data_IF_911429432783
#
_entry.id   IF_911429432783
#
_cell.length_a   1.000
_cell.length_b   1.000
_cell.length_c   1.000
_cell.angle_alpha   90.00
_cell.angle_beta   90.00
_cell.angle_gamma   90.00
#
_symmetry.space_group_name_H-M   'P 1'
#
loop_
_entity.id
_entity.type
_entity.pdbx_description
1 polymer ?
#
# COMPACT_ATOMS: atom_id res chain seq x y z
N UNK A 1 -17.17 -11.33 13.30
CA UNK A 1 -17.13 -12.98 12.73
C UNK A 1 -18.43 -13.16 11.79
N UNK A 2 -17.91 -13.62 10.59
CA UNK A 2 -18.83 -14.02 9.68
C UNK A 2 -17.47 -15.54 8.70
N UNK A 3 -18.62 -16.58 8.55
CA UNK A 3 -17.55 -17.63 8.11
C UNK A 3 -17.55 -17.76 6.85
N UNK A 4 -16.09 -18.92 6.38
CA UNK A 4 -15.27 -19.04 5.65
C UNK A 4 -16.36 -19.27 4.09
N UNK A 5 -15.40 -18.57 3.27
CA UNK A 5 -15.68 -18.53 2.19
C UNK A 5 -13.96 -19.00 1.39
N UNK A 6 -14.40 -20.90 0.85
CA UNK A 6 -13.86 -21.80 -0.30
C UNK A 6 -13.55 -20.85 -1.34
N UNK A 7 -12.31 -20.91 -2.14
CA UNK A 7 -12.56 -20.40 -3.29
C UNK A 7 -11.73 -21.33 -4.28
N UNK A 8 -12.25 -21.46 -5.64
CA UNK A 8 -12.04 -22.54 -6.02
C UNK A 8 -11.15 -21.41 -7.50
N UNK A 9 -10.13 -22.10 -7.90
CA UNK A 9 -9.81 -21.62 -9.48
C UNK A 9 -8.71 -20.77 -9.43
N UNK A 10 -7.51 -20.35 -9.18
CA UNK A 10 -6.81 -19.26 -9.80
C UNK A 10 -5.92 -19.24 -11.17
N UNK A 11 -6.10 -18.35 -11.89
CA UNK A 11 -4.53 -18.16 -12.76
C UNK A 11 -3.42 -17.39 -11.94
N UNK A 12 -2.24 -17.52 -12.90
CA UNK A 12 -1.21 -17.44 -12.51
C UNK A 12 -0.93 -15.95 -11.99
N UNK A 13 -1.50 -14.93 -12.35
CA UNK A 13 -1.44 -13.43 -12.78
C UNK A 13 -2.14 -12.68 -11.21
N UNK A 14 -3.28 -13.35 -10.42
CA UNK A 14 -3.92 -12.29 -9.55
C UNK A 14 -3.71 -12.42 -8.40
N UNK A 15 -3.10 -11.52 -7.56
CA UNK A 15 -3.46 -11.21 -6.27
C UNK A 15 -4.92 -10.81 -5.83
N UNK A 16 -5.34 -11.27 -4.96
CA UNK A 16 -6.68 -11.38 -4.14
C UNK A 16 -7.00 -10.05 -3.47
N UNK A 17 -7.25 -9.04 -3.98
CA UNK A 17 -7.56 -7.99 -2.65
C UNK A 17 -8.61 -8.52 -1.57
N UNK A 18 -8.31 -8.98 -0.38
CA UNK A 18 -9.34 -9.29 0.57
C UNK A 18 -9.61 -7.71 1.77
N UNK A 19 -10.35 -6.78 0.80
CA UNK A 19 -10.99 -5.75 1.71
C UNK A 19 -12.37 -6.11 1.99
N UNK A 20 -12.47 -5.45 3.48
CA UNK A 20 -13.88 -5.54 4.00
C UNK A 20 -14.70 -4.73 3.48
N UNK A 21 -15.80 -5.76 2.80
CA UNK A 21 -16.26 -5.08 1.71
C UNK A 21 -16.25 -5.64 0.12
N UNK A 22 -17.29 -5.66 -0.69
CA UNK A 22 -17.34 -6.34 -1.72
C UNK A 22 -16.56 -4.99 -2.92
N UNK A 23 -15.47 -5.75 -3.50
CA UNK A 23 -14.42 -5.06 -4.99
C UNK A 23 -14.32 -5.95 -5.50
N UNK A 24 -14.97 -5.45 -6.09
CA UNK A 24 -14.16 -5.99 -7.96
C UNK A 24 -12.58 -5.57 -7.99
N UNK A 25 -11.59 -5.96 -8.29
CA UNK A 25 -10.53 -5.42 -8.27
C UNK A 25 -9.37 -6.69 -8.27
N UNK A 26 -8.66 -6.31 -9.76
CA UNK A 26 -7.48 -6.86 -9.59
C UNK A 26 -6.31 -6.47 -9.05
N UNK A 27 -4.61 -6.26 -9.09
CA UNK A 27 -3.93 -5.51 -8.24
C UNK A 27 -3.74 -4.27 -9.06
N UNK A 28 -3.86 -3.17 -7.50
CA UNK A 28 -3.99 -1.87 -7.77
C UNK A 28 -2.15 -1.40 -8.17
N UNK A 29 -1.52 -0.96 -8.94
CA UNK A 29 -0.60 -0.88 -9.49
C UNK A 29 -0.38 0.39 -8.69
N UNK A 30 1.13 0.32 -8.01
CA UNK A 30 1.25 1.37 -7.11
C UNK A 30 2.68 2.32 -7.95
N UNK A 31 2.45 3.67 -8.26
CA UNK A 31 3.49 3.87 -8.71
C UNK A 31 4.21 4.94 -7.45
N UNK A 32 6.01 4.80 -7.44
CA UNK A 32 6.07 5.44 -6.34
C UNK A 32 7.04 6.90 -6.78
N UNK A 33 7.08 7.83 -5.96
CA UNK A 33 7.19 9.22 -6.40
C UNK A 33 8.26 9.32 -5.06
N UNK A 34 9.47 9.50 -5.57
CA UNK A 34 10.50 10.28 -3.97
C UNK A 34 10.68 11.17 -3.93
N UNK A 35 10.38 12.58 -3.56
CA UNK A 35 10.23 13.63 -3.45
C UNK A 35 10.45 14.85 -2.07
N UNK A 36 11.55 15.77 -1.72
CA UNK A 36 11.42 16.51 -0.63
C UNK A 36 10.28 17.70 -0.94
N UNK A 37 9.52 17.54 -1.60
CA UNK A 37 8.53 18.91 -1.83
C UNK A 37 7.78 18.25 -2.47
N UNK A 38 6.29 18.85 -1.77
CA UNK A 38 4.68 18.28 -1.81
C UNK A 38 4.50 18.22 -3.68
N UNK A 39 5.21 19.03 -4.47
CA UNK A 39 5.10 19.45 -5.87
C UNK A 39 4.75 17.98 -6.56
N UNK A 40 5.60 16.66 -6.45
CA UNK A 40 5.30 15.65 -6.58
C UNK A 40 4.49 14.52 -6.40
N UNK A 41 3.76 14.96 -5.08
CA UNK A 41 2.50 14.42 -4.82
C UNK A 41 1.22 15.19 -5.43
N UNK A 42 1.45 16.68 -6.14
CA UNK A 42 0.17 16.99 -7.00
C UNK A 42 0.23 16.73 -8.02
N UNK A 43 1.42 16.26 -8.22
CA UNK A 43 2.12 15.58 -9.45
C UNK A 43 1.78 14.43 -9.88
N UNK A 44 1.71 13.61 -9.06
CA UNK A 44 0.96 11.70 -8.97
C UNK A 44 -0.52 12.24 -8.70
N UNK A 45 -1.02 12.88 -8.39
CA UNK A 45 -2.69 12.99 -8.33
C UNK A 45 -3.07 13.13 -9.86
N UNK A 46 -2.30 14.62 -9.84
CA UNK A 46 -2.84 14.73 -11.93
C UNK A 46 -2.34 13.55 -12.55
N UNK A 47 -1.35 12.99 -12.56
CA UNK A 47 -1.53 11.72 -13.39
C UNK A 47 -2.53 10.67 -12.73
N UNK A 48 -2.80 9.70 -11.91
CA UNK A 48 -3.43 9.21 -11.34
C UNK A 48 -4.99 9.31 -11.64
N UNK A 49 -5.44 10.76 -11.83
CA UNK A 49 -6.95 11.14 -12.36
C UNK A 49 -7.38 10.80 -13.30
N UNK A 50 -6.22 10.54 -14.35
CA UNK A 50 -6.07 9.89 -15.80
C UNK A 50 -6.53 8.17 -15.85
N UNK A 51 -6.32 7.26 -14.95
CA UNK A 51 -6.06 6.14 -14.84
C UNK A 51 -7.57 5.49 -14.53
N UNK A 52 -7.39 3.98 -14.77
CA UNK A 52 -8.85 3.49 -14.74
C UNK A 52 -9.06 3.93 -13.20
N UNK A 53 -10.77 3.69 -12.85
CA UNK A 53 -11.74 4.06 -11.95
C UNK A 53 -10.97 2.77 -10.97
N UNK A 54 -10.75 3.46 -9.66
CA UNK A 54 -10.35 2.41 -8.20
C UNK A 54 -8.77 2.61 -8.40
N UNK A 55 -8.02 3.14 -9.45
CA UNK A 55 -6.60 3.03 -9.33
C UNK A 55 -6.00 3.77 -8.27
N UNK A 56 -5.14 3.13 -7.19
CA UNK A 56 -4.55 3.90 -6.03
C UNK A 56 -3.61 4.60 -6.64
N UNK A 57 -3.03 6.08 -6.40
CA UNK A 57 -1.46 6.61 -6.84
C UNK A 57 -0.69 6.44 -5.00
N UNK A 58 0.69 5.77 -4.39
CA UNK A 58 0.91 5.40 -3.32
C UNK A 58 2.16 6.93 -3.85
N UNK A 59 2.33 7.74 -2.32
CA UNK A 59 3.48 8.63 -2.62
C UNK A 59 3.98 9.06 -1.16
N UNK A 60 5.26 8.93 -1.15
CA UNK A 60 5.99 8.59 0.18
C UNK A 60 5.86 10.07 0.47
N UNK A 61 6.22 10.29 1.90
CA UNK A 61 6.32 11.41 2.56
C UNK A 61 6.89 10.90 3.93
N UNK A 62 8.17 12.10 3.73
CA UNK A 62 9.05 12.13 4.64
C UNK A 62 8.96 12.42 6.41
N UNK A 63 9.70 12.26 7.34
CA UNK A 63 9.63 12.68 8.11
C UNK A 63 8.95 14.61 8.44
N UNK A 64 10.51 15.63 7.84
CA UNK A 64 9.95 16.83 7.38
C UNK A 64 8.88 17.33 7.10
N UNK A 65 8.15 16.50 5.93
CA UNK A 65 7.16 16.91 5.35
C UNK A 65 5.93 16.57 6.52
N UNK A 66 5.91 15.81 7.24
CA UNK A 66 4.69 15.44 7.75
C UNK A 66 4.78 15.93 9.23
N UNK A 67 6.16 16.70 9.49
CA UNK A 67 5.78 17.85 10.71
C UNK A 67 5.32 18.91 10.22
N UNK A 68 5.63 19.41 8.86
CA UNK A 68 5.37 20.63 8.63
C UNK A 68 3.92 21.22 8.38
N UNK A 69 3.48 22.87 9.21
CA UNK A 69 2.25 23.07 8.84
C UNK A 69 1.87 22.85 7.43
N UNK A 70 0.69 22.76 7.51
CA UNK A 70 0.47 22.99 5.94
C UNK A 70 0.18 21.56 5.04
N UNK A 71 1.17 20.43 5.46
CA UNK A 71 0.68 19.07 4.81
C UNK A 71 -0.49 19.19 4.46
N UNK A 72 -1.70 19.34 5.11
CA UNK A 72 -3.01 18.65 4.91
C UNK A 72 -3.39 20.06 3.99
N UNK A 73 -3.23 21.07 3.93
CA UNK A 73 -3.71 22.14 2.97
C UNK A 73 -2.97 22.21 1.52
N UNK A 74 -1.84 21.15 1.91
CA UNK A 74 -1.35 20.50 0.34
C UNK A 74 -1.73 19.71 -0.27
N UNK A 75 -2.61 18.68 0.75
CA UNK A 75 -3.24 17.27 -0.11
C UNK A 75 -4.67 17.65 -0.67
N UNK A 76 -5.02 18.71 0.22
CA UNK A 76 -6.61 19.15 -0.10
C UNK A 76 -6.30 19.70 -1.25
N UNK A 77 -5.65 20.57 -1.62
CA UNK A 77 -5.33 21.61 -2.95
C UNK A 77 -5.10 20.47 -4.28
N UNK A 78 -3.95 19.36 -3.76
CA UNK A 78 -3.66 18.56 -4.83
C UNK A 78 -5.23 17.38 -5.41
N UNK A 79 -5.88 17.18 -4.29
CA UNK A 79 -6.66 16.30 -4.62
C UNK A 79 -8.06 17.15 -5.55
N UNK A 80 -8.26 18.29 -5.01
CA UNK A 80 -9.46 19.47 -5.49
C UNK A 80 -9.19 19.46 -6.89
N UNK A 81 -7.43 20.11 -7.24
CA UNK A 81 -6.80 20.52 -8.69
C UNK A 81 -6.82 19.16 -9.49
N UNK A 82 -6.48 17.95 -8.75
CA UNK A 82 -6.27 17.02 -9.61
C UNK A 82 -8.20 16.14 -10.06
N UNK A 83 -9.01 16.76 -9.25
CA UNK A 83 -10.10 15.95 -8.97
C UNK A 83 -10.16 13.89 -8.51
N UNK A 84 -8.85 14.11 -7.53
CA UNK A 84 -8.58 12.87 -7.71
C UNK A 84 -9.42 12.29 -6.54
N UNK A 85 -10.39 11.22 -6.13
CA UNK A 85 -10.83 11.22 -4.75
C UNK A 85 -9.86 10.73 -3.50
N UNK A 86 -10.22 11.06 -2.79
CA UNK A 86 -9.26 10.70 -1.66
C UNK A 86 -8.94 9.68 -1.65
N UNK A 87 -9.59 8.36 -1.85
CA UNK A 87 -9.00 6.80 -1.11
C UNK A 87 -8.66 6.45 -2.34
N UNK A 88 -8.39 7.08 -3.36
CA UNK A 88 -7.22 6.92 -4.76
C UNK A 88 -6.06 7.74 -4.35
N UNK A 89 -5.82 8.36 -3.14
CA UNK A 89 -4.60 8.67 -3.17
C UNK A 89 -4.11 7.73 -1.30
N UNK A 90 -2.50 7.53 -1.49
CA UNK A 90 -2.47 6.73 -0.33
C UNK A 90 -0.66 7.36 -0.22
N UNK A 91 -0.45 7.51 1.32
CA UNK A 91 0.81 8.50 1.61
C UNK A 91 1.41 7.05 2.41
N UNK A 92 2.19 7.34 1.99
CA UNK A 92 3.59 6.04 2.75
C UNK A 92 4.54 7.01 3.45
N UNK A 93 4.37 6.62 4.82
CA UNK A 93 4.94 6.64 5.88
C UNK A 93 5.88 6.00 6.28
N UNK A 94 7.10 6.19 6.83
CA UNK A 94 8.65 5.12 7.58
C UNK A 94 7.88 5.22 8.92
N UNK A 95 8.30 3.99 9.40
CA UNK A 95 8.05 3.71 10.93
C UNK A 95 9.01 4.80 11.82
N UNK A 96 9.95 5.02 10.90
CA UNK A 96 10.94 6.10 11.87
C UNK A 96 10.10 7.43 11.92
N UNK A 97 9.30 7.68 11.08
CA UNK A 97 8.41 8.94 10.70
C UNK A 97 7.64 9.09 11.96
N UNK A 98 7.63 8.12 13.12
CA UNK A 98 6.13 8.23 14.05
C UNK A 98 6.94 8.43 15.39
N UNK A 99 8.12 7.96 15.42
CA UNK A 99 9.05 8.16 16.44
C UNK A 99 9.08 9.07 17.39
N UNK A 100 8.98 10.01 17.01
CA UNK A 100 8.45 11.48 17.53
C UNK A 100 7.58 11.68 17.40
N UNK A 101 6.98 11.06 18.81
CA UNK A 101 5.34 11.62 19.13
C UNK A 101 5.10 12.65 19.55
N UNK A 102 4.71 13.58 18.53
CA UNK A 102 4.09 14.73 18.35
C UNK A 102 2.60 14.77 18.25
N UNK A 103 2.22 15.21 19.26
CA UNK A 103 0.26 15.53 18.77
C UNK A 103 0.50 15.72 17.89
N UNK A 104 1.17 17.05 17.22
CA UNK A 104 0.66 17.52 15.65
C UNK A 104 0.86 16.52 14.41
N UNK A 105 1.75 15.53 14.31
CA UNK A 105 1.72 14.66 13.27
C UNK A 105 0.66 13.65 13.66
N UNK A 106 -0.01 13.30 14.51
CA UNK A 106 -0.98 12.72 14.94
C UNK A 106 -1.90 13.09 14.89
N UNK A 107 -2.32 14.20 14.60
CA UNK A 107 -3.15 15.04 14.88
C UNK A 107 -3.61 15.57 12.82
N UNK A 108 -2.04 15.66 12.13
CA UNK A 108 -2.21 15.53 10.88
C UNK A 108 -2.63 14.29 10.37
N UNK A 109 -2.27 13.09 10.34
CA UNK A 109 -2.45 12.00 9.91
C UNK A 109 -4.32 11.85 10.11
N UNK A 110 -4.65 12.01 11.15
CA UNK A 110 -6.18 11.79 11.98
C UNK A 110 -6.91 12.67 10.61
N UNK A 111 -6.64 13.99 10.80
CA UNK A 111 -7.09 15.00 9.84
C UNK A 111 -7.44 14.38 8.16
N UNK A 112 -5.81 13.67 7.47
CA UNK A 112 -5.73 13.15 6.46
C UNK A 112 -6.91 11.86 6.05
N UNK A 113 -6.87 11.18 7.33
CA UNK A 113 -8.00 10.25 7.38
C UNK A 113 -9.33 10.72 7.41
N UNK A 114 -9.71 11.09 8.04
CA UNK A 114 -10.84 11.84 7.54
C UNK A 114 -10.92 12.49 6.79
N UNK A 115 -10.69 13.09 6.12
CA UNK A 115 -10.53 13.16 4.54
C UNK A 115 -10.50 11.93 3.74
N UNK A 116 -10.48 11.08 4.14
CA UNK A 116 -10.73 9.55 3.19
C UNK A 116 -9.16 9.43 2.50
N UNK A 117 -8.32 9.80 2.69
CA UNK A 117 -6.94 9.80 2.48
C UNK A 117 -6.38 8.04 3.33
N UNK A 118 -5.79 7.55 2.50
CA UNK A 118 -5.30 6.42 2.78
C UNK A 118 -3.98 6.75 3.52
N UNK A 119 -3.46 6.28 4.26
CA UNK A 119 -2.36 5.99 5.04
C UNK A 119 -1.43 4.20 4.79
N UNK A 120 -0.37 4.52 4.77
CA UNK A 120 0.39 3.11 4.32
C UNK A 120 1.46 3.28 5.54
N UNK A 121 2.10 2.49 6.27
CA UNK A 121 3.16 2.15 7.08
C UNK A 121 3.74 1.53 5.93
N UNK A 122 5.30 2.03 5.85
CA UNK A 122 6.83 1.54 5.15
C UNK A 122 7.84 1.03 5.99
N UNK A 123 8.08 -0.14 5.23
CA UNK A 123 9.74 -0.46 6.12
C UNK A 123 9.03 -1.13 7.30
N UNK A 124 8.26 -1.82 7.48
CA UNK A 124 7.60 -2.48 8.80
C UNK A 124 8.41 -3.24 8.74
N UNK A 125 8.82 -3.03 10.17
CA UNK A 125 9.41 -4.62 11.19
C UNK A 125 11.48 -4.45 11.16
N UNK A 126 11.94 -3.06 10.61
CA UNK A 126 13.13 -2.87 10.27
C UNK A 126 13.77 -1.51 11.42
N UNK A 127 12.37 -1.13 12.34
CA UNK A 127 12.95 -0.59 13.27
C UNK A 127 11.78 -0.76 14.70
N UNK A 128 12.11 0.43 15.70
CA UNK A 128 10.72 0.36 16.78
C UNK A 128 9.57 0.04 16.39
N UNK A 129 9.04 -1.32 16.14
CA UNK A 129 7.62 -1.24 15.61
C UNK A 129 6.90 -1.06 17.04
N UNK A 130 6.37 -0.35 17.20
CA UNK A 130 5.40 0.14 18.27
C UNK A 130 4.46 -0.38 17.71
N UNK A 131 3.61 -1.35 18.49
CA UNK A 131 2.23 -1.72 17.85
C UNK A 131 1.16 -1.05 18.59
N UNK A 132 1.45 0.22 19.57
CA UNK A 132 0.92 1.26 19.89
C UNK A 132 0.41 2.35 18.65
N UNK A 133 1.31 2.25 18.07
CA UNK A 133 1.11 3.02 16.39
C UNK A 133 -0.21 2.68 15.15
N UNK A 134 0.06 1.55 15.60
CA UNK A 134 -0.99 0.90 14.57
C UNK A 134 -2.11 0.75 15.38
N UNK A 135 -2.29 0.72 16.59
CA UNK A 135 -3.73 0.92 17.26
C UNK A 135 -4.14 2.38 17.13
N UNK A 136 -2.87 3.46 17.13
CA UNK A 136 -3.35 4.96 17.44
C UNK A 136 -3.72 5.47 16.07
N UNK A 137 -3.11 4.76 15.03
CA UNK A 137 -2.58 5.41 13.81
C UNK A 137 -3.79 5.03 13.09
N UNK A 138 -4.71 3.50 13.41
CA UNK A 138 -5.56 2.29 12.12
C UNK A 138 -5.02 2.89 10.96
N UNK A 139 -3.54 2.25 10.25
CA UNK A 139 -3.59 2.39 8.84
C UNK A 139 -4.62 1.75 8.10
N UNK A 140 -4.17 2.01 6.80
CA UNK A 140 -5.05 1.85 5.77
C UNK A 140 -4.20 0.40 5.44
N UNK A 141 -3.15 0.14 6.00
CA UNK A 141 -1.94 -1.00 4.81
C UNK A 141 -0.42 -0.59 5.84
N UNK A 142 -0.13 -2.05 6.26
CA UNK A 142 1.38 -2.16 6.43
C UNK A 142 2.83 -2.79 5.70
N UNK A 143 3.11 -2.14 5.43
CA UNK A 143 4.35 -2.46 4.08
C UNK A 143 5.57 -3.44 5.06
N UNK A 144 5.32 -4.84 4.26
CA UNK A 144 6.67 -5.45 4.70
C UNK A 144 7.64 -5.42 4.29
N UNK A 145 9.09 -4.86 4.88
CA UNK A 145 10.02 -4.46 4.27
C UNK A 145 10.88 -5.22 3.32
N UNK A 146 11.31 -5.34 2.17
CA UNK A 146 11.97 -5.98 1.30
C UNK A 146 13.10 -7.46 1.74
N UNK A 147 13.29 -6.56 2.60
CA UNK A 147 15.14 -7.78 3.54
C UNK A 147 14.30 -8.62 4.32
N UNK A 148 13.08 -8.49 4.84
CA UNK A 148 12.48 -9.71 5.29
C UNK A 148 12.43 -10.97 3.86
N UNK A 149 11.15 -10.52 2.96
CA UNK A 149 11.05 -11.07 1.89
C UNK A 149 11.94 -11.43 1.32
N UNK A 150 13.52 -10.97 1.33
CA UNK A 150 14.19 -11.69 0.20
C UNK A 150 15.06 -13.01 1.44
N UNK A 151 14.72 -12.75 2.57
CA UNK A 151 15.75 -13.90 3.71
C UNK A 151 14.58 -14.77 3.72
N UNK A 152 13.22 -14.99 3.96
CA UNK A 152 12.24 -15.36 4.58
C UNK A 152 12.45 -17.12 4.01
N UNK A 153 12.87 -17.57 2.91
CA UNK A 153 13.21 -18.92 2.61
C UNK A 153 14.04 -19.30 2.86
N UNK A 154 15.24 -18.90 3.67
CA UNK A 154 16.68 -19.28 4.12
C UNK A 154 16.45 -18.82 5.71
N UNK A 155 15.98 -18.01 5.97
CA UNK A 155 15.85 -17.64 7.74
C UNK A 155 14.62 -17.58 8.10
N UNK A 156 14.55 -19.02 9.03
CA UNK A 156 13.28 -19.00 9.92
C UNK A 156 12.79 -17.89 11.00
N UNK A 157 13.40 -16.75 11.19
CA UNK A 157 13.09 -15.78 11.76
C UNK A 157 12.59 -14.71 10.92
N UNK A 158 12.71 -14.33 9.91
CA UNK A 158 12.16 -13.36 9.13
C UNK A 158 10.87 -14.37 8.26
N UNK A 159 10.72 -15.62 8.00
CA UNK A 159 9.40 -16.36 8.00
C UNK A 159 8.68 -15.60 8.72
N UNK A 160 8.67 -16.21 10.47
CA UNK A 160 8.44 -15.79 11.46
C UNK A 160 7.73 -14.22 11.81
N UNK A 161 8.36 -13.37 11.63
CA UNK A 161 8.33 -11.86 11.61
C UNK A 161 6.93 -11.53 10.64
N UNK A 162 7.44 -12.53 9.24
CA UNK A 162 5.97 -11.65 7.83
C UNK A 162 5.03 -12.90 8.72
N UNK A 163 5.07 -13.99 9.13
CA UNK A 163 3.54 -14.58 9.54
C UNK A 163 2.77 -13.84 10.83
N UNK A 164 3.69 -13.28 11.54
CA UNK A 164 3.47 -12.36 12.70
C UNK A 164 2.39 -10.95 12.10
N UNK A 165 3.66 -10.43 11.69
CA UNK A 165 2.87 -9.34 11.01
C UNK A 165 1.74 -9.54 9.84
N UNK A 166 1.57 -10.46 9.57
CA UNK A 166 0.40 -10.68 9.09
C UNK A 166 -0.90 -10.94 9.51
N UNK A 167 -0.55 -12.14 10.64
CA UNK A 167 -1.85 -12.42 11.77
C UNK A 167 -2.13 -11.05 12.34
N UNK A 168 -1.18 -10.06 13.07
CA UNK A 168 -1.99 -9.13 13.65
C UNK A 168 -2.83 -8.09 12.85
N UNK A 169 -2.08 -7.52 11.30
CA UNK A 169 -2.66 -6.74 10.36
C UNK A 169 -4.16 -7.61 10.40
N UNK A 170 -4.25 -9.10 10.20
CA UNK A 170 -5.64 -9.05 10.19
C UNK A 170 -6.32 -9.26 11.03
N UNK A 171 -5.74 -9.34 12.82
CA UNK A 171 -6.76 -9.03 13.87
C UNK A 171 -7.54 -7.98 13.73
N UNK A 172 -6.67 -6.39 13.42
CA UNK A 172 -7.11 -5.25 13.43
C UNK A 172 -7.65 -4.66 11.93
N UNK A 173 -7.82 -5.80 11.26
CA UNK A 173 -8.36 -5.30 10.39
C UNK A 173 -7.61 -4.36 9.33
N UNK A 174 -6.31 -4.63 9.27
CA UNK A 174 -5.06 -3.52 8.34
C UNK A 174 -4.85 -4.16 7.02
N UNK A 175 -4.65 -4.12 5.96
CA UNK A 175 -3.79 -4.41 4.20
C UNK A 175 -2.59 -4.92 4.74
N UNK A 176 -2.17 -5.89 4.29
CA UNK A 176 -0.79 -6.07 3.92
C UNK A 176 -0.29 -6.49 2.39
N UNK A 177 0.89 -5.27 2.42
CA UNK A 177 1.27 -5.84 1.19
C UNK A 177 3.18 -5.83 1.21
N UNK A 178 3.24 -6.93 0.84
CA UNK A 178 4.67 -7.94 0.84
C UNK A 178 5.67 -7.22 -0.38
N UNK A 179 6.79 -6.74 -0.08
CA UNK A 179 7.35 -5.41 -0.74
C UNK A 179 8.82 -6.97 -1.66
N UNK A 180 9.53 -6.21 -2.22
CA UNK A 180 10.64 -6.60 -2.91
C UNK A 180 10.30 -8.28 -3.10
N UNK A 181 9.46 -8.86 -3.80
CA UNK A 181 9.23 -10.34 -4.31
C UNK A 181 10.16 -10.51 -5.52
N UNK A 182 11.07 -11.31 -5.84
CA UNK A 182 11.40 -11.40 -6.60
C UNK A 182 11.77 -12.76 -7.61
N UNK A 183 11.06 -13.66 -6.71
CA UNK A 183 11.37 -15.11 -6.99
C UNK A 183 9.60 -15.69 -6.71
N UNK A 184 9.30 -17.25 -7.48
CA UNK A 184 8.01 -17.55 -7.28
C UNK A 184 7.70 -17.92 -6.11
N UNK A 185 8.79 -18.83 -5.51
CA UNK A 185 8.65 -19.26 -4.47
C UNK A 185 8.40 -18.52 -2.94
N UNK A 186 9.02 -17.23 -3.36
CA UNK A 186 8.45 -15.97 -2.44
C UNK A 186 6.94 -15.77 -2.62
N UNK A 187 6.60 -15.49 -3.44
CA UNK A 187 5.29 -15.61 -3.98
C UNK A 187 4.65 -16.53 -3.52
N UNK A 188 4.53 -17.40 -3.83
CA UNK A 188 4.37 -19.00 -3.02
C UNK A 188 4.26 -18.88 -1.46
N UNK A 189 5.28 -18.61 -1.17
CA UNK A 189 5.31 -18.75 0.58
C UNK A 189 4.57 -17.49 0.84
N UNK A 190 3.95 -16.39 -0.19
CA UNK A 190 3.77 -14.98 1.12
C UNK A 190 1.69 -15.60 0.44
N UNK A 191 1.32 -16.00 -0.10
CA UNK A 191 -0.20 -16.57 -0.77
C UNK A 191 -0.22 -17.05 0.36
N UNK A 192 0.66 -19.06 0.83
CA UNK A 192 0.05 -19.73 1.64
C UNK A 192 0.19 -19.18 3.44
N UNK A 193 0.65 -17.55 2.97
CA UNK A 193 0.48 -16.81 4.72
C UNK A 193 -0.46 -16.17 4.73
N UNK A 194 -1.24 -15.70 3.27
CA UNK A 194 -2.84 -15.06 2.85
C UNK A 194 -2.48 -13.81 3.38
N UNK A 195 -0.97 -13.29 2.43
CA UNK A 195 -0.56 -12.06 2.51
C UNK A 195 -1.46 -11.30 1.22
N UNK A 196 -2.14 -9.87 1.73
CA UNK A 196 -3.39 -9.45 0.66
C UNK A 196 -2.76 -8.85 -0.23
N UNK A 197 -1.65 -7.99 -0.75
CA UNK A 197 -0.85 -8.00 -2.36
C UNK A 197 0.48 -8.09 -1.70
N UNK A 198 1.13 -8.28 -2.98
CA UNK A 198 3.14 -8.16 -2.94
C UNK A 198 3.15 -7.08 -4.16
N UNK A 199 4.16 -6.79 -4.07
CA UNK A 199 5.31 -5.82 -5.06
C UNK A 199 6.29 -6.59 -5.21
N UNK A 200 7.04 -6.03 -6.18
CA UNK A 200 8.65 -6.75 -6.79
C UNK A 200 8.45 -7.06 -8.23
N UNK A 201 9.87 -7.18 -8.58
CA UNK A 201 10.32 -7.55 -10.31
C UNK A 201 9.93 -8.55 -10.32
N UNK A 202 9.37 -9.83 -9.74
CA UNK A 202 9.09 -10.83 -10.17
C UNK A 202 7.25 -10.32 -10.78
N UNK A 203 6.74 -9.47 -9.99
CA UNK A 203 5.46 -9.08 -10.77
C UNK A 203 5.44 -8.03 -11.89
N UNK A 204 6.29 -6.96 -11.73
CA UNK A 204 6.59 -6.23 -12.77
C UNK A 204 8.19 -5.54 -12.27
N UNK A 205 8.68 -4.94 -13.04
CA UNK A 205 9.37 -3.56 -13.08
C UNK A 205 8.88 -2.29 -13.31
N UNK A 206 9.80 -1.83 -12.65
CA UNK A 206 9.06 -0.11 -12.28
C UNK A 206 9.15 0.32 -13.81
N UNK A 207 7.83 1.38 -13.98
CA UNK A 207 7.36 1.56 -15.49
C UNK A 207 6.89 3.40 -15.79
N UNK A 208 7.41 3.62 -16.63
CA UNK A 208 6.80 5.18 -16.63
C UNK A 208 5.29 5.16 -16.25
N UNK A 209 4.14 6.15 -16.14
CA UNK A 209 3.14 6.54 -15.87
C UNK A 209 2.52 6.15 -17.37
N UNK A 210 3.02 6.34 -18.39
CA UNK A 210 2.62 6.01 -19.89
C UNK A 210 2.53 4.71 -19.85
N UNK A 211 3.40 3.65 -19.51
CA UNK A 211 4.28 2.34 -19.65
C UNK A 211 2.76 1.40 -18.63
N UNK A 212 2.34 2.16 -17.74
CA UNK A 212 2.03 1.62 -16.34
C UNK A 212 0.35 1.64 -17.14
N UNK A 213 0.21 3.24 -17.73
CA UNK A 213 -1.31 3.35 -18.33
C UNK A 213 -2.05 1.86 -18.99
N UNK A 214 -1.18 1.97 -20.06
CA UNK A 214 -0.84 1.26 -20.79
C UNK A 214 -1.30 -0.71 -20.18
N UNK A 215 -0.06 -0.84 -19.62
CA UNK A 215 -0.41 -1.95 -18.74
C UNK A 215 -1.64 -2.37 -18.01
N UNK A 216 -2.47 -1.33 -17.52
CA UNK A 216 -3.36 -1.34 -16.51
C UNK A 216 -5.15 -1.52 -17.24
N UNK A 217 -4.62 -1.23 -18.98
CA UNK A 217 -5.64 -0.94 -19.95
C UNK A 217 -5.97 -2.62 -20.52
N UNK A 218 -4.38 -2.83 -20.59
CA UNK A 218 -4.32 -4.20 -21.35
C UNK A 218 -4.88 -4.81 -20.55
N UNK A 219 -4.72 -5.34 -19.40
CA UNK A 219 -5.54 -6.16 -17.91
C UNK A 219 -7.02 -6.14 -18.35
N UNK A 220 -7.25 -5.21 -18.06
CA UNK A 220 -8.58 -4.25 -17.80
C UNK A 220 -9.32 -5.43 -18.88
N UNK A 221 -8.70 -5.38 -20.16
CA UNK A 221 -9.67 -5.76 -21.35
C UNK A 221 -9.25 -7.17 -21.54
N UNK A 222 -8.08 -8.25 -20.45
CA UNK A 222 -8.45 -9.63 -20.71
C UNK A 222 -9.41 -9.88 -19.60
N UNK A 223 -9.75 -9.31 -18.76
CA UNK A 223 -10.45 -9.87 -17.48
C UNK A 223 -12.67 -9.82 -17.66
N UNK A 224 -12.32 -8.76 -18.45
CA UNK A 224 -13.83 -8.59 -19.78
C UNK A 224 -14.26 -9.45 -20.90
N UNK A 225 -13.20 -10.19 -21.69
CA UNK A 225 -13.24 -11.03 -22.94
C UNK A 225 -13.37 -12.74 -22.49
N UNK A 226 -13.11 -13.35 -21.10
CA UNK A 226 -14.07 -14.10 -20.87
C UNK A 226 -14.82 -14.41 -19.97
N UNK A 227 -16.26 -13.92 -20.72
CA UNK A 227 -17.65 -13.94 -20.89
C UNK A 227 -18.49 -14.53 -21.59
#
# INVERSE_FOLDING_TARGET
>A
CSPHRTFPGFAPSTWPATGCGPRPGGPSPTARSRSANWCSGATACKTAASWPKDTRVAVNISPTQLRKAGLLSCVVNALTESRLPPGCLELEITETALVDDSESVLSNLKALRELGVRIALDDFGTGYSSLTYLRKLSPSCVKIDGSFVRDMLTNSGCASIIKSVIGLSKDLCINVVAEGIETAEQLSFLRNCNCDEGQGYFISKPKSADELLEFMLRKGERLNGDS
#
